data_IF_036483551323
#
_entry.id   IF_036483551323
#
_cell.length_a   1.000
_cell.length_b   1.000
_cell.length_c   1.000
_cell.angle_alpha   90.00
_cell.angle_beta   90.00
_cell.angle_gamma   90.00
#
_symmetry.space_group_name_H-M   'P 1'
#
loop_
_entity.id
_entity.type
_entity.pdbx_description
1 polymer ?
#
# COMPACT_ATOMS: atom_id res chain seq x y z
N UNK A 1 19.10 -21.74 4.82
CA UNK A 1 18.41 -21.06 6.34
C UNK A 1 17.02 -20.45 5.53
N UNK A 2 16.37 -21.58 6.36
CA UNK A 2 14.80 -20.81 6.13
C UNK A 2 14.44 -19.61 6.48
N UNK A 3 14.53 -18.86 5.32
CA UNK A 3 13.81 -17.43 5.65
C UNK A 3 12.14 -18.08 6.23
N UNK A 4 11.78 -17.19 7.78
CA UNK A 4 10.51 -17.32 8.05
C UNK A 4 9.80 -16.87 7.15
N UNK A 5 8.63 -17.65 6.40
CA UNK A 5 7.81 -17.10 5.54
C UNK A 5 6.90 -16.41 6.50
N UNK A 6 6.47 -14.84 5.80
CA UNK A 6 5.30 -14.37 6.22
C UNK A 6 4.03 -15.09 6.01
N UNK A 7 3.62 -15.00 7.26
CA UNK A 7 2.49 -15.79 7.42
C UNK A 7 0.98 -15.18 7.38
N UNK A 8 1.46 -13.85 7.26
CA UNK A 8 0.01 -12.70 6.81
C UNK A 8 0.10 -12.65 5.56
N UNK A 9 1.21 -13.02 4.66
CA UNK A 9 1.34 -12.40 3.09
C UNK A 9 0.54 -13.17 2.29
N UNK A 10 0.07 -14.43 2.85
CA UNK A 10 -1.51 -14.72 2.09
C UNK A 10 -2.73 -14.15 1.97
N UNK A 11 -2.73 -13.55 3.35
CA UNK A 11 -4.09 -12.37 3.79
C UNK A 11 -3.53 -11.59 2.82
N UNK A 12 -2.95 -11.19 2.41
CA UNK A 12 -2.09 -10.02 1.81
C UNK A 12 -2.18 -9.84 -0.02
N UNK A 13 -2.26 -11.50 -0.64
CA UNK A 13 -2.30 -11.82 -1.94
C UNK A 13 -3.78 -12.07 -2.01
N UNK A 14 -4.61 -13.03 -1.18
CA UNK A 14 -6.13 -12.98 -1.32
C UNK A 14 -6.64 -11.09 -1.52
N UNK A 15 -6.60 -10.36 -1.12
CA UNK A 15 -6.61 -9.13 -1.48
C UNK A 15 -6.77 -8.53 -2.83
N UNK A 16 -5.55 -9.07 -3.61
CA UNK A 16 -5.15 -8.55 -5.17
C UNK A 16 -6.87 -8.48 -6.54
N UNK A 17 -6.84 -7.51 -6.48
CA UNK A 17 -8.02 -7.03 -7.27
C UNK A 17 -8.93 -6.85 -6.29
N UNK A 18 -9.39 -6.93 -5.24
CA UNK A 18 -10.31 -6.42 -4.35
C UNK A 18 -10.59 -4.95 -4.73
N UNK A 19 -11.72 -4.19 -4.09
CA UNK A 19 -12.35 -2.82 -4.04
C UNK A 19 -13.37 -3.05 -3.32
N UNK A 20 -13.27 -2.10 -2.09
CA UNK A 20 -13.58 -2.42 -0.99
C UNK A 20 -14.08 -0.38 -0.82
N UNK A 21 -15.87 -0.58 -0.87
CA UNK A 21 -16.12 1.03 -0.26
C UNK A 21 -16.42 0.67 0.91
N UNK A 22 -15.70 2.28 1.58
CA UNK A 22 -15.53 2.29 3.02
C UNK A 22 -16.34 3.15 3.91
N UNK A 23 -17.18 4.03 2.97
CA UNK A 23 -18.08 4.93 3.63
C UNK A 23 -19.47 4.43 2.98
N UNK A 24 -20.47 4.84 4.07
CA UNK A 24 -21.60 5.10 3.71
C UNK A 24 -22.66 5.45 2.71
N UNK A 25 -21.71 6.54 1.80
CA UNK A 25 -22.13 7.05 0.67
C UNK A 25 -21.41 6.57 -0.40
N UNK A 26 -20.98 5.58 -0.15
CA UNK A 26 -20.09 5.11 -1.73
C UNK A 26 -19.14 5.96 -2.29
N UNK A 27 -18.86 6.97 -1.84
CA UNK A 27 -17.92 8.13 -2.36
C UNK A 27 -16.47 7.56 -2.14
N UNK A 28 -16.22 6.71 -1.14
CA UNK A 28 -14.72 6.19 -0.86
C UNK A 28 -14.51 5.02 -1.06
N UNK A 29 -13.34 4.77 -1.78
CA UNK A 29 -13.16 3.17 -1.86
C UNK A 29 -11.62 2.93 -1.78
N UNK A 30 -11.20 1.93 -1.22
CA UNK A 30 -9.77 1.13 -1.15
C UNK A 30 -9.69 0.35 -2.40
N UNK A 31 -8.33 0.29 -2.76
CA UNK A 31 -8.29 -0.66 -4.13
C UNK A 31 -6.86 -1.60 -3.44
N UNK A 32 -6.82 -2.91 -3.84
CA UNK A 32 -5.57 -3.62 -3.81
C UNK A 32 -5.19 -4.05 -5.06
N UNK A 33 -3.74 -4.39 -5.36
CA UNK A 33 -3.43 -4.38 -6.61
C UNK A 33 -1.78 -5.56 -6.12
N UNK A 34 -1.79 -6.73 -6.12
CA UNK A 34 -0.55 -7.27 -5.27
C UNK A 34 -0.41 -8.55 -5.72
N UNK A 35 0.69 -8.36 -6.24
CA UNK A 35 1.37 -9.83 -7.01
C UNK A 35 2.19 -10.24 -6.64
N UNK A 36 3.26 -11.47 -5.91
CA UNK A 36 4.36 -12.52 -6.19
C UNK A 36 5.32 -11.72 -7.49
N UNK A 37 6.53 -11.26 -7.14
CA UNK A 37 7.46 -11.32 -8.50
C UNK A 37 8.46 -11.83 -7.92
N UNK A 38 9.74 -12.08 -8.90
CA UNK A 38 10.93 -12.21 -8.78
C UNK A 38 11.64 -10.76 -7.76
N UNK A 39 12.18 -11.79 -6.35
CA UNK A 39 12.92 -10.91 -5.50
C UNK A 39 13.82 -10.24 -6.15
N UNK A 40 13.80 -8.83 -6.21
CA UNK A 40 15.40 -7.82 -7.04
C UNK A 40 15.71 -6.89 -5.63
N UNK A 41 16.60 -6.11 -5.91
CA UNK A 41 17.18 -5.05 -4.84
C UNK A 41 16.33 -4.05 -4.38
N UNK A 42 15.85 -3.93 -5.52
CA UNK A 42 13.88 -2.22 -5.84
C UNK A 42 13.30 -3.60 -5.34
N UNK A 43 12.52 -4.22 -4.99
CA UNK A 43 11.71 -4.93 -4.49
C UNK A 43 11.98 -6.49 -3.63
N UNK A 44 12.88 -6.71 -2.17
CA UNK A 44 14.08 -7.49 -2.22
C UNK A 44 12.37 -8.54 -1.24
N UNK A 45 11.72 -8.08 -0.86
CA UNK A 45 10.20 -8.74 -0.44
C UNK A 45 9.64 -9.73 -1.31
N UNK A 46 9.90 -9.48 -2.66
CA UNK A 46 9.11 -10.66 -3.71
C UNK A 46 7.87 -10.17 -3.94
N UNK A 47 7.30 -8.87 -3.64
CA UNK A 47 5.99 -8.52 -3.57
C UNK A 47 6.20 -7.20 -4.66
N UNK A 48 5.34 -7.32 -5.92
CA UNK A 48 4.56 -5.79 -6.05
C UNK A 48 3.17 -5.37 -5.96
N UNK A 49 3.43 -4.27 -5.52
CA UNK A 49 2.03 -3.83 -4.36
C UNK A 49 1.21 -2.23 -4.57
N UNK A 50 0.38 -2.33 -5.28
CA UNK A 50 -0.54 -1.02 -4.67
C UNK A 50 -1.51 -1.31 -4.00
N UNK A 51 -1.76 -0.57 -3.36
CA UNK A 51 -3.11 -0.30 -1.52
C UNK A 51 -3.22 1.40 -1.72
N UNK A 52 -4.85 1.61 -2.40
CA UNK A 52 -4.80 2.80 -2.67
C UNK A 52 -6.48 3.23 -1.85
N UNK A 53 -6.28 3.81 -1.20
CA UNK A 53 -7.80 5.20 -0.80
C UNK A 53 -8.14 6.05 -1.78
N UNK A 54 -9.24 6.17 -2.63
CA UNK A 54 -9.33 6.83 -3.38
C UNK A 54 -11.15 8.11 -3.26
N UNK A 55 -11.25 8.85 -2.97
CA UNK A 55 -11.86 10.34 -2.62
C UNK A 55 -12.96 9.94 -3.93
N UNK A 56 -14.48 10.69 -3.76
CA UNK A 56 -15.49 10.83 -4.83
C UNK A 56 -15.30 10.94 -6.39
N UNK A 57 -14.12 11.81 -6.50
CA UNK A 57 -14.02 12.40 -7.43
C UNK A 57 -12.82 11.49 -8.44
N UNK A 58 -12.45 10.26 -7.61
CA UNK A 58 -11.19 9.11 -8.22
C UNK A 58 -10.28 9.64 -7.51
N UNK A 59 -9.92 10.35 -7.14
CA UNK A 59 -8.28 11.42 -6.58
C UNK A 59 -8.14 10.38 -5.61
N UNK A 60 -6.59 10.11 -5.77
CA UNK A 60 -5.90 9.09 -4.69
C UNK A 60 -5.89 9.84 -3.20
N UNK A 61 -6.13 9.22 -2.41
CA UNK A 61 -5.81 10.06 -1.27
C UNK A 61 -4.56 9.87 -0.15
N UNK A 62 -4.68 8.53 0.01
CA UNK A 62 -3.81 7.74 0.51
C UNK A 62 -3.16 6.47 -0.32
N UNK A 63 -1.94 6.18 -0.53
CA UNK A 63 -1.38 4.91 -0.84
C UNK A 63 -0.43 4.59 -0.52
N UNK A 64 0.18 2.69 -0.76
CA UNK A 64 1.56 2.47 -0.57
C UNK A 64 1.75 1.36 -1.72
N UNK A 65 2.46 1.65 -2.08
CA UNK A 65 3.34 1.43 -3.28
C UNK A 65 4.92 1.06 -3.40
N UNK A 66 5.64 0.48 -4.87
CA UNK A 66 6.77 0.00 -4.55
C UNK A 66 6.95 -0.05 -6.13
N UNK A 67 6.46 0.73 -7.05
CA UNK A 67 6.36 1.26 -8.34
C UNK A 67 7.54 1.31 -9.31
N UNK A 68 8.09 2.80 -8.18
CA UNK A 68 9.39 3.08 -8.43
C UNK A 68 9.87 4.00 -7.46
N UNK A 69 11.62 4.81 -7.60
CA UNK A 69 12.03 5.46 -6.54
C UNK A 69 11.10 6.44 -6.17
N UNK A 70 11.89 6.60 -5.04
CA UNK A 70 11.16 7.80 -4.42
C UNK A 70 12.50 9.31 -4.37
N UNK A 71 12.13 10.17 -4.85
CA UNK A 71 13.57 11.56 -4.97
C UNK A 71 14.33 11.35 -5.50
N UNK A 72 15.63 11.19 -5.16
CA UNK A 72 17.05 10.85 -5.50
C UNK A 72 17.47 9.52 -4.98
N UNK A 73 16.24 8.63 -4.96
CA UNK A 73 16.70 7.28 -4.76
C UNK A 73 17.15 6.21 -5.90
N UNK A 74 18.31 5.53 -5.97
CA UNK A 74 19.17 5.16 -6.41
C UNK A 74 18.37 3.76 -6.95
N UNK A 75 19.14 3.07 -8.25
CA UNK A 75 18.83 2.11 -8.66
C UNK A 75 19.42 1.09 -7.76
N UNK A 76 18.78 0.32 -7.39
CA UNK A 76 18.80 -1.03 -6.83
C UNK A 76 18.43 -0.71 -5.48
N UNK A 77 17.91 0.10 -4.79
CA UNK A 77 17.10 0.54 -3.61
C UNK A 77 15.77 0.04 -3.12
N UNK A 78 15.55 -0.53 -2.06
CA UNK A 78 13.82 -0.60 -2.26
C UNK A 78 13.00 0.59 -2.49
N UNK A 79 11.88 0.34 -3.31
CA UNK A 79 11.28 1.34 -3.64
C UNK A 79 10.33 1.48 -2.81
N UNK A 80 10.21 0.70 -1.74
CA UNK A 80 8.41 1.03 -1.08
C UNK A 80 8.51 2.35 -0.46
N UNK A 81 7.25 2.60 -0.44
CA UNK A 81 6.99 4.15 -0.30
C UNK A 81 5.31 4.52 -0.21
N UNK A 82 4.61 5.96 0.52
CA UNK A 82 3.86 5.86 0.73
C UNK A 82 3.38 7.03 0.00
N UNK A 83 2.57 7.55 -0.33
CA UNK A 83 1.64 8.53 -0.88
C UNK A 83 0.34 8.94 0.07
N UNK A 84 0.58 10.38 0.47
CA UNK A 84 -0.60 11.23 1.51
C UNK A 84 -0.95 12.30 0.66
N UNK A 85 -1.84 12.58 0.22
CA UNK A 85 -2.35 13.50 -0.60
C UNK A 85 -1.20 13.90 -2.02
N UNK A 86 -0.51 15.00 -1.70
CA UNK A 86 0.55 15.51 -2.82
C UNK A 86 1.63 15.14 -2.11
N UNK A 87 1.85 14.10 -0.85
CA UNK A 87 3.25 14.39 -0.18
C UNK A 87 3.44 12.28 -0.70
N UNK A 88 4.56 12.10 -1.02
CA UNK A 88 5.78 11.08 -1.03
C UNK A 88 6.67 10.69 -0.05
N UNK A 89 6.65 9.61 0.66
CA UNK A 89 7.75 9.10 1.23
C UNK A 89 8.17 7.49 1.55
N UNK A 90 9.63 7.50 1.57
CA UNK A 90 9.92 6.13 2.07
C UNK A 90 8.99 5.40 2.60
N UNK A 91 8.76 4.28 2.57
CA UNK A 91 8.30 3.31 3.32
C UNK A 91 9.01 2.44 3.53
N UNK A 92 9.68 1.46 5.30
CA UNK A 92 10.35 0.69 5.56
C UNK A 92 9.13 -0.36 5.54
N UNK A 93 9.30 -1.44 4.49
CA UNK A 93 8.32 -2.77 4.67
C UNK A 93 8.86 -3.84 5.38
N UNK A 94 8.27 -3.84 6.22
CA UNK A 94 8.50 -5.28 7.84
C UNK A 94 7.93 -6.51 7.30
N UNK A 95 6.48 -6.64 7.04
CA UNK A 95 5.50 -7.95 7.12
C UNK A 95 4.92 -7.18 6.26
N UNK A 96 3.67 -8.30 5.83
CA UNK A 96 2.41 -7.66 4.70
C UNK A 96 1.27 -7.30 5.87
N UNK A 97 1.11 -7.89 7.18
CA UNK A 97 0.37 -7.18 8.40
C UNK A 97 0.57 -5.95 8.34
N UNK A 98 1.54 -5.59 8.90
CA UNK A 98 2.14 -4.33 8.94
C UNK A 98 1.67 -3.44 8.02
N UNK A 99 2.21 -3.89 6.42
CA UNK A 99 1.90 -3.28 5.60
C UNK A 99 0.08 -2.98 5.08
N UNK A 100 -0.50 -3.56 5.83
CA UNK A 100 -2.13 -3.42 5.76
C UNK A 100 -2.48 -2.82 7.16
N UNK A 101 -1.95 -2.95 8.00
CA UNK A 101 -2.39 -2.35 9.20
C UNK A 101 -2.08 -0.27 8.77
N UNK A 102 -0.76 -0.13 8.26
CA UNK A 102 -0.54 0.62 8.28
C UNK A 102 -1.07 1.76 7.06
N UNK A 103 -1.39 0.87 6.29
CA UNK A 103 -2.05 1.10 5.47
C UNK A 103 -3.75 2.14 5.96
N UNK A 104 -4.29 1.04 6.41
CA UNK A 104 -5.74 1.38 7.33
C UNK A 104 -5.45 2.15 7.86
N UNK A 105 -4.34 2.35 9.12
CA UNK A 105 -4.43 3.39 9.79
C UNK A 105 -4.25 4.63 9.00
N UNK A 106 -3.38 4.96 8.10
CA UNK A 106 -3.21 5.73 7.22
C UNK A 106 -4.85 6.54 6.63
N UNK A 107 -5.41 5.04 5.78
CA UNK A 107 -6.71 5.57 5.11
C UNK A 107 -7.01 6.04 6.64
N UNK A 108 -8.03 5.70 7.52
CA UNK A 108 -8.79 6.04 8.34
C UNK A 108 -8.63 7.31 9.10
N UNK A 109 -7.21 7.55 9.05
CA UNK A 109 -7.12 9.43 9.43
C UNK A 109 -7.37 9.98 8.21
N UNK A 110 -7.66 9.76 7.19
CA UNK A 110 -8.12 10.78 6.24
C UNK A 110 -9.40 10.55 5.86
N UNK A 111 -10.44 9.62 6.32
CA UNK A 111 -11.52 9.62 6.12
C UNK A 111 -12.06 10.69 7.20
N UNK A 112 -11.15 10.37 8.59
CA UNK A 112 -11.77 11.10 9.95
C UNK A 112 -11.77 12.71 9.31
N UNK A 113 -10.26 13.31 8.68
CA UNK A 113 -10.08 14.70 8.37
C UNK A 113 -10.87 14.95 7.36
N UNK A 114 -11.49 14.23 6.74
CA UNK A 114 -12.86 14.50 5.54
C UNK A 114 -13.80 14.35 6.09
N UNK A 115 -14.04 14.56 7.40
CA UNK A 115 -15.48 14.23 7.93
C UNK A 115 -16.20 13.40 7.73
N UNK A 116 -15.55 11.74 6.59
CA UNK A 116 -16.76 10.91 6.37
C UNK A 116 -16.66 9.62 7.58
N UNK A 117 -15.85 9.71 8.74
CA UNK A 117 -16.18 8.58 10.02
C UNK A 117 -16.13 9.44 10.97
#
# INVERSE_FOLDING_TARGET
>A
MSEDRDPSLDTLLDLDGQVLVVDPEGGHWVKFVVTRVPASPEKPHGLDYSLTLHGPSGERLVGFDNAHPVGRGRRGEPMDHRHRLQTVKPYAYEDAATLLADFWQAADAVLKERGVT
#
